data_IF_111130896248
#
_entry.id   IF_111130896248
#
_cell.length_a   1.000
_cell.length_b   1.000
_cell.length_c   1.000
_cell.angle_alpha   90.00
_cell.angle_beta   90.00
_cell.angle_gamma   90.00
#
_symmetry.space_group_name_H-M   'P 1'
#
loop_
_entity.id
_entity.type
_entity.pdbx_description
1 polymer ?
#
# COMPACT_ATOMS: atom_id res chain seq x y z
N UNK A 1 -7.49 4.59 -15.44
CA UNK A 1 -6.80 3.62 -15.64
C UNK A 1 -7.06 2.45 -16.27
N UNK A 2 -6.41 1.70 -17.56
CA UNK A 2 -6.53 0.45 -17.95
C UNK A 2 -6.11 -0.63 -16.45
N UNK A 3 -6.71 -1.39 -16.43
CA UNK A 3 -6.07 -2.27 -15.63
C UNK A 3 -4.60 -2.92 -15.76
N UNK A 4 -3.91 -3.08 -14.98
CA UNK A 4 -2.16 -3.27 -15.32
C UNK A 4 -1.69 -4.75 -15.27
N UNK A 5 -0.78 -5.19 -16.15
CA UNK A 5 -0.53 -6.85 -15.95
C UNK A 5 -0.04 -6.64 -14.79
N UNK A 6 0.03 -7.97 -14.50
CA UNK A 6 0.36 -8.77 -13.09
C UNK A 6 1.95 -8.51 -13.34
N UNK A 7 3.02 -8.03 -12.49
CA UNK A 7 4.34 -8.31 -12.90
C UNK A 7 4.77 -6.95 -14.19
N UNK A 8 3.96 -6.06 -14.21
CA UNK A 8 4.18 -4.71 -15.22
C UNK A 8 5.12 -3.70 -13.59
N UNK A 9 5.69 -3.18 -14.48
CA UNK A 9 6.53 -1.60 -13.60
C UNK A 9 6.29 -0.58 -13.99
N UNK A 10 6.00 0.57 -12.82
CA UNK A 10 6.27 1.89 -13.28
C UNK A 10 6.86 2.50 -12.30
N UNK A 11 7.02 4.10 -12.65
CA UNK A 11 7.75 5.04 -11.45
C UNK A 11 6.59 5.31 -10.57
N UNK A 12 7.38 6.15 -9.87
CA UNK A 12 5.40 6.38 -8.92
C UNK A 12 4.85 7.52 -9.09
N UNK A 13 5.70 8.36 -10.27
CA UNK A 13 4.97 9.90 -11.11
C UNK A 13 4.03 9.03 -12.76
N UNK A 14 4.86 7.81 -12.86
CA UNK A 14 3.89 7.42 -13.59
C UNK A 14 2.18 6.70 -12.83
N UNK A 15 2.39 6.11 -11.58
CA UNK A 15 1.26 6.06 -11.16
C UNK A 15 0.76 6.88 -10.68
N UNK A 16 1.11 7.89 -10.17
CA UNK A 16 0.11 9.30 -9.88
C UNK A 16 -0.39 10.06 -10.85
N UNK A 17 0.34 9.90 -12.50
CA UNK A 17 -0.50 10.49 -13.15
C UNK A 17 -1.57 9.55 -13.87
N UNK A 18 -1.24 8.15 -13.68
CA UNK A 18 -2.47 6.87 -14.57
C UNK A 18 -3.33 7.14 -13.51
N UNK A 19 -3.30 7.41 -12.18
CA UNK A 19 -4.35 7.25 -11.48
C UNK A 19 -5.05 8.68 -11.19
N UNK A 20 -4.79 9.81 -11.85
CA UNK A 20 -5.24 11.11 -11.23
C UNK A 20 -4.81 11.11 -10.10
N UNK A 21 -4.04 10.87 -9.18
CA UNK A 21 -3.79 11.19 -7.76
C UNK A 21 -3.58 12.49 -7.14
N UNK A 22 -3.90 13.37 -6.04
CA UNK A 22 -3.11 13.78 -5.96
C UNK A 22 -1.65 14.26 -5.79
N UNK A 23 -0.96 15.34 -5.72
CA UNK A 23 0.24 15.02 -5.55
C UNK A 23 0.90 15.17 -4.19
N UNK A 24 2.04 14.76 -3.63
CA UNK A 24 2.53 14.64 -2.46
C UNK A 24 3.30 15.02 -1.89
N UNK A 25 3.62 15.55 -0.92
CA UNK A 25 4.81 16.52 0.11
C UNK A 25 5.65 15.64 0.78
N UNK A 26 6.23 15.85 1.25
CA UNK A 26 7.11 15.29 2.02
C UNK A 26 6.44 14.97 3.31
N UNK A 27 5.42 15.23 4.12
CA UNK A 27 4.55 15.35 5.34
C UNK A 27 3.74 14.22 4.51
N UNK A 28 3.12 13.93 3.53
CA UNK A 28 2.09 13.03 3.16
C UNK A 28 2.19 11.73 3.01
N UNK A 29 1.21 10.88 3.31
CA UNK A 29 1.57 9.09 3.40
C UNK A 29 1.72 9.08 2.11
N UNK A 30 2.90 8.63 1.76
CA UNK A 30 4.26 7.71 0.91
C UNK A 30 3.54 6.57 0.37
N UNK A 31 2.66 6.02 1.26
CA UNK A 31 2.81 4.24 0.82
C UNK A 31 1.24 3.93 -0.18
N UNK A 32 0.71 4.71 -0.32
CA UNK A 32 -0.92 4.74 -1.01
C UNK A 32 -0.48 6.23 -2.18
N UNK A 33 -1.61 5.97 -2.90
CA UNK A 33 -1.86 6.77 -3.87
C UNK A 33 -3.59 7.31 -3.55
N UNK A 34 -4.05 8.61 -3.38
CA UNK A 34 -5.29 9.32 -3.33
C UNK A 34 -5.33 10.20 -4.09
N UNK A 35 -7.12 10.23 -3.84
CA UNK A 35 -7.80 12.04 -4.20
C UNK A 35 -8.24 11.88 -3.52
N UNK A 36 -8.38 13.48 -2.96
CA UNK A 36 -8.86 14.34 -1.85
C UNK A 36 -9.03 13.15 -1.00
N UNK A 37 -10.27 12.54 -0.23
CA UNK A 37 -10.32 11.75 0.96
C UNK A 37 -10.32 9.87 0.50
N UNK A 38 -9.84 10.16 -0.44
CA UNK A 38 -10.62 8.82 -1.22
C UNK A 38 -8.91 7.79 -1.70
N UNK A 39 -8.83 6.58 -1.45
CA UNK A 39 -7.54 5.84 -1.62
C UNK A 39 -8.03 5.28 -2.72
N UNK A 40 -6.82 5.22 -3.86
CA UNK A 40 -6.75 4.95 -5.46
C UNK A 40 -6.14 3.64 -5.07
N UNK A 41 -4.97 3.49 -4.43
CA UNK A 41 -3.68 2.34 -4.46
C UNK A 41 -2.81 2.31 -3.58
N UNK A 42 -2.79 1.01 -3.65
CA UNK A 42 -0.80 1.07 -2.14
C UNK A 42 0.11 1.19 -3.00
N UNK A 43 1.17 1.80 -2.68
CA UNK A 43 2.35 1.76 -3.17
C UNK A 43 3.80 1.25 -1.96
N UNK A 44 3.36 0.24 -1.87
CA UNK A 44 4.90 -0.11 -0.49
C UNK A 44 6.46 -0.20 -1.02
N UNK A 45 7.74 -0.08 -0.45
CA UNK A 45 8.72 0.31 -0.71
C UNK A 45 9.34 -1.00 0.70
N UNK A 46 10.47 -1.33 -0.01
CA UNK A 46 11.10 -2.24 0.56
C UNK A 46 11.67 -1.96 2.02
N UNK A 47 12.22 -0.93 1.91
CA UNK A 47 12.68 -0.32 3.12
C UNK A 47 11.85 -0.11 4.09
N UNK A 48 10.47 0.32 4.18
CA UNK A 48 9.50 0.07 5.09
C UNK A 48 8.64 -0.56 5.17
N UNK A 49 8.53 -1.73 4.24
CA UNK A 49 7.73 -2.60 4.02
C UNK A 49 8.23 -3.86 3.54
N UNK A 50 8.94 -4.65 4.63
CA UNK A 50 10.10 -5.84 4.02
C UNK A 50 8.99 -7.20 3.31
N UNK A 51 7.64 -6.95 3.95
CA UNK A 51 6.91 -7.97 3.09
C UNK A 51 5.66 -7.01 2.62
N UNK A 52 5.25 -7.66 1.67
CA UNK A 52 4.08 -7.18 0.55
C UNK A 52 2.78 -7.07 0.86
N UNK A 53 2.34 -8.03 1.74
CA UNK A 53 0.86 -8.28 2.79
C UNK A 53 1.04 -7.60 3.78
N UNK A 54 1.91 -6.75 4.30
CA UNK A 54 1.86 -6.11 5.71
C UNK A 54 2.27 -4.53 5.62
N UNK A 55 1.06 -3.62 5.41
CA UNK A 55 1.88 -2.29 5.77
C UNK A 55 1.76 -1.72 6.76
N UNK A 56 3.22 -1.44 7.20
CA UNK A 56 4.03 -0.82 8.36
C UNK A 56 3.52 0.78 8.35
N UNK A 57 2.81 1.47 9.47
CA UNK A 57 2.70 2.78 9.59
C UNK A 57 3.03 3.57 10.04
N UNK A 58 3.87 4.04 10.05
CA UNK A 58 4.98 5.25 10.78
C UNK A 58 4.06 6.01 11.96
N UNK A 59 4.69 6.56 13.14
CA UNK A 59 3.87 7.92 13.40
C UNK A 59 3.65 8.88 13.58
N UNK A 60 4.32 9.67 12.10
CA UNK A 60 4.09 10.66 11.99
C UNK A 60 2.46 11.03 11.51
N UNK A 61 1.93 12.50 12.46
CA UNK A 61 0.64 12.79 12.08
C UNK A 61 0.08 12.45 10.92
N UNK A 62 0.50 12.87 9.71
CA UNK A 62 -0.60 12.29 8.14
C UNK A 62 -0.47 11.15 8.23
N UNK A 63 0.73 10.76 8.11
CA UNK A 63 0.86 9.49 7.71
C UNK A 63 0.21 8.27 8.75
N UNK A 64 -0.14 8.53 9.80
CA UNK A 64 -0.95 7.66 10.92
C UNK A 64 -2.60 8.20 10.31
N UNK A 65 -3.02 9.06 10.19
CA UNK A 65 -4.30 9.76 9.77
C UNK A 65 -4.47 8.76 8.67
N UNK A 66 -3.39 8.38 7.47
CA UNK A 66 -3.99 7.90 6.78
C UNK A 66 -3.87 6.28 6.72
N UNK A 67 -3.01 5.74 7.27
CA UNK A 67 -3.65 4.44 8.13
C UNK A 67 -4.98 4.42 8.79
N UNK A 68 -5.10 4.80 9.66
CA UNK A 68 -6.65 4.65 10.26
C UNK A 68 -7.80 4.82 8.83
N UNK A 69 -7.35 5.43 7.77
CA UNK A 69 -8.45 5.53 6.95
C UNK A 69 -8.24 4.36 5.85
N UNK A 70 -7.10 4.19 5.78
CA UNK A 70 -6.73 2.48 5.00
C UNK A 70 -7.60 1.52 6.16
N UNK A 71 -7.06 1.24 7.41
CA UNK A 71 -7.82 0.23 7.94
C UNK A 71 -9.19 0.21 8.08
N UNK A 72 -10.39 0.98 8.22
CA UNK A 72 -11.47 1.48 7.60
C UNK A 72 -11.70 0.68 6.09
N UNK A 73 -11.03 0.10 5.48
CA UNK A 73 -11.48 -0.09 4.06
C UNK A 73 -12.02 -1.60 4.79
N UNK A 74 -11.39 -2.09 5.18
CA UNK A 74 -11.71 -4.02 5.42
C UNK A 74 -12.92 -4.50 5.08
N UNK A 75 -12.81 -5.19 4.07
CA UNK A 75 -14.58 -5.52 4.28
C UNK A 75 -15.22 -4.93 2.91
N UNK A 76 -14.60 -3.56 2.23
CA UNK A 76 -15.35 -2.64 1.22
C UNK A 76 -14.80 -2.51 0.12
N UNK A 77 -13.48 -2.65 -0.19
CA UNK A 77 -13.03 -2.59 -1.39
C UNK A 77 -11.94 -3.08 -1.75
N UNK A 78 -11.32 -3.78 -2.56
CA UNK A 78 -9.76 -4.04 -3.52
C UNK A 78 -9.53 -2.57 -3.79
N UNK A 79 -8.09 -2.66 -3.39
CA UNK A 79 -6.81 -1.69 -3.81
C UNK A 79 -5.85 -2.28 -5.15
N UNK A 80 -5.63 -1.79 -5.72
CA UNK A 80 -4.62 -1.98 -6.66
C UNK A 80 -3.16 -1.61 -5.55
N UNK A 81 -1.98 -3.07 -5.67
CA UNK A 81 -0.93 -3.44 -4.70
C UNK A 81 -0.15 -3.05 -6.10
N UNK A 82 1.22 -2.52 -5.66
CA UNK A 82 2.58 -1.98 -6.26
C UNK A 82 3.49 -1.95 -5.21
N UNK A 83 4.66 -2.61 -5.45
CA UNK A 83 5.36 -3.00 -4.05
C UNK A 83 6.89 -2.70 -5.36
N UNK A 84 7.97 -1.85 -4.50
CA UNK A 84 9.10 -1.95 -4.85
C UNK A 84 10.16 -2.14 -4.10
N UNK A 85 10.26 -3.43 -4.89
CA UNK A 85 11.78 -4.40 -4.40
C UNK A 85 12.69 -3.92 -3.66
N UNK A 86 13.42 -4.58 -2.95
CA UNK A 86 14.58 -4.46 -2.03
C UNK A 86 15.74 -3.53 -3.70
N UNK A 87 16.52 -2.92 -3.61
CA UNK A 87 17.42 -2.16 -3.91
C UNK A 87 16.85 -1.89 -5.76
N UNK A 88 15.67 -1.77 -5.72
CA UNK A 88 14.68 -1.20 -6.77
C UNK A 88 14.34 0.30 -6.74
N UNK A 89 14.04 1.21 -8.14
CA UNK A 89 13.14 2.34 -7.48
C UNK A 89 12.03 1.94 -8.43
N UNK A 90 11.42 0.75 -9.40
CA UNK A 90 9.80 1.10 -10.09
C UNK A 90 9.42 0.00 -9.25
N UNK A 91 8.05 0.49 -9.27
CA UNK A 91 7.35 -0.12 -8.33
C UNK A 91 6.59 -1.32 -9.39
N UNK A 92 6.07 -2.54 -8.75
CA UNK A 92 5.66 -3.71 -9.67
C UNK A 92 4.27 -4.02 -9.30
N UNK A 93 3.50 -4.07 -9.96
CA UNK A 93 2.31 -4.32 -9.55
C UNK A 93 2.17 -5.92 -9.36
N UNK A 94 1.93 -6.24 -8.12
CA UNK A 94 1.64 -7.42 -7.54
C UNK A 94 -0.23 -8.23 -7.49
N UNK A 95 -0.58 -7.37 -8.08
CA UNK A 95 -2.31 -7.64 -7.78
C UNK A 95 -2.98 -6.65 -7.17
N UNK A 96 -4.24 -6.91 -7.12
CA UNK A 96 -5.07 -6.51 -5.90
C UNK A 96 -5.13 -6.88 -4.75
N UNK A 97 -5.74 -6.40 -3.88
CA UNK A 97 -5.19 -6.96 -2.63
C UNK A 97 -6.44 -6.65 -1.65
N UNK A 98 -7.22 -6.94 -0.54
CA UNK A 98 -8.34 -6.32 0.52
C UNK A 98 -7.21 -6.23 1.63
N UNK A 99 -7.91 -5.65 2.66
CA UNK A 99 -7.80 -4.92 3.88
C UNK A 99 -8.37 -6.05 4.48
N UNK A 100 -7.32 -6.99 5.48
CA UNK A 100 -8.06 -8.04 6.44
C UNK A 100 -7.86 -7.78 7.66
N UNK A 101 -7.41 -6.97 8.11
CA UNK A 101 -7.39 -6.50 9.18
C UNK A 101 -6.13 -5.19 9.44
N UNK A 102 -6.51 -5.12 11.07
CA UNK A 102 -5.13 -4.26 11.33
C UNK A 102 -4.68 -4.61 13.12
N UNK A 103 -3.60 -3.48 13.06
CA UNK A 103 -3.36 -3.91 14.76
C UNK A 103 -2.56 -2.64 15.35
N UNK A 104 -2.82 -2.02 16.56
CA UNK A 104 -2.40 -0.69 16.98
C UNK A 104 -1.53 -1.65 18.55
N UNK A 105 -1.77 -2.71 18.50
CA UNK A 105 -1.06 -3.44 19.90
C UNK A 105 0.59 -2.99 19.87
N UNK A 106 0.92 -2.42 20.82
CA UNK A 106 2.31 -1.96 21.21
C UNK A 106 3.49 -3.16 20.95
N UNK A 107 3.12 -4.43 21.33
CA UNK A 107 3.73 -5.76 21.24
C UNK A 107 4.02 -5.69 19.90
N UNK A 108 2.95 -5.82 19.71
CA UNK A 108 2.87 -6.57 17.64
C UNK A 108 4.00 -5.41 17.00
N UNK A 109 3.81 -4.15 17.33
CA UNK A 109 4.64 -2.87 16.56
C UNK A 109 5.67 -3.42 17.18
N UNK A 110 5.90 -3.22 18.02
CA UNK A 110 7.79 -3.67 18.52
C UNK A 110 8.10 -4.77 18.43
N UNK A 111 8.23 -5.63 17.74
CA UNK A 111 8.37 -7.09 17.09
C UNK A 111 8.87 -6.51 15.61
N UNK A 112 8.45 -5.12 14.80
CA UNK A 112 8.76 -5.08 13.76
C UNK A 112 9.51 -3.67 13.72
N UNK A 113 11.13 -4.27 13.63
CA UNK A 113 11.98 -2.90 13.46
C UNK A 113 12.27 -2.65 12.26
N UNK A 114 12.51 -0.87 11.96
CA UNK A 114 12.41 -0.69 10.76
C UNK A 114 12.95 0.67 10.92
N UNK A 115 12.45 1.31 10.07
CA UNK A 115 13.68 2.84 9.99
C UNK A 115 12.83 3.91 10.83
N UNK A 116 11.47 3.58 11.25
CA UNK A 116 10.73 4.97 11.96
C UNK A 116 10.04 4.09 12.64
N UNK A 117 9.33 4.47 14.21
CA UNK A 117 8.38 3.92 15.07
C UNK A 117 7.10 4.03 14.28
N UNK A 118 6.40 2.55 14.32
CA UNK A 118 5.07 1.93 13.96
C UNK A 118 3.95 2.87 14.66
N UNK A 119 3.39 3.22 14.15
CA UNK A 119 1.56 3.35 15.09
C UNK A 119 0.42 2.47 14.57
N UNK A 120 0.86 2.02 13.58
CA UNK A 120 0.01 0.74 13.20
C UNK A 120 0.67 -0.68 12.15
N UNK A 121 -0.27 -1.59 12.29
CA UNK A 121 0.02 -2.26 11.02
C UNK A 121 -1.31 -3.09 10.11
N UNK A 122 -1.53 -2.65 9.07
CA UNK A 122 -2.89 -3.67 8.21
C UNK A 122 -2.08 -4.40 7.76
N UNK A 123 -2.91 -5.27 7.56
CA UNK A 123 -2.49 -6.80 7.34
C UNK A 123 -3.73 -6.74 5.83
N UNK A 124 -2.72 -7.54 4.60
CA UNK A 124 -3.57 -7.49 3.35
C UNK A 124 -3.48 -9.08 2.83
N UNK A 125 -4.70 -8.95 1.80
CA UNK A 125 -5.02 -10.53 1.83
C UNK A 125 -4.36 -10.06 -0.20
N UNK A 126 -3.18 -10.18 -0.63
CA UNK A 126 -3.17 -10.27 -1.87
C UNK A 126 -4.12 -11.23 -3.31
N UNK A 127 -4.97 -10.91 -3.53
CA UNK A 127 -5.51 -11.89 -4.69
C UNK A 127 -4.81 -11.70 -5.66
N UNK A 128 -4.48 -13.44 -6.45
CA UNK A 128 -4.05 -13.46 -7.73
C UNK A 128 -4.93 -13.42 -8.90
N UNK A 129 -4.62 -12.23 -9.24
CA UNK A 129 -5.81 -11.68 -10.52
C UNK A 129 -5.09 -12.15 -11.87
N UNK A 130 -5.78 -12.30 -12.29
CA UNK A 130 -5.76 -12.94 -13.70
C UNK A 130 -5.95 -14.35 -14.07
N UNK A 131 -6.34 -15.07 -12.77
CA UNK A 131 -7.12 -16.59 -12.93
C UNK A 131 -8.00 -16.84 -13.69
N UNK A 132 -7.90 -16.70 -13.56
CA UNK A 132 -8.99 -17.03 -14.01
C UNK A 132 -9.42 -17.42 -13.76
N UNK A 133 -9.38 -17.16 -13.60
CA UNK A 133 -9.59 -17.37 -13.81
C UNK A 133 -10.04 -17.64 -13.65
N UNK A 134 -9.63 -17.81 -13.80
CA UNK A 134 -9.41 -17.64 -13.58
C UNK A 134 -9.03 -17.87 -14.12
N UNK A 135 -8.99 -17.86 -13.64
CA UNK A 135 -9.13 -18.09 -14.08
C UNK A 135 -9.19 -18.06 -13.84
N UNK A 136 -9.31 -18.36 -13.96
CA UNK A 136 -9.31 -18.28 -13.85
C UNK A 136 -8.37 -18.55 -14.11
#
# INVERSE_FOLDING_TARGET
MAKPKLGSNYTFSQLVYAYNADPQTDNDAHYLLYQGEEILALCLRYKFNPKPDEVRIGNAPAVAEWGGRLASLKGKKALPLYYSEKGRTLYTYKGDCLINGDTEDQNELAKRKGPVPLSRIVFLEILKTGLPGTGS
#
